data_IF_532710940531
#
_entry.id   IF_532710940531
#
_cell.length_a   1.000
_cell.length_b   1.000
_cell.length_c   1.000
_cell.angle_alpha   90.00
_cell.angle_beta   90.00
_cell.angle_gamma   90.00
#
_symmetry.space_group_name_H-M   'P 1'
#
loop_
_entity.id
_entity.type
_entity.pdbx_description
1 polymer ?
#
# COMPACT_ATOMS: atom_id res chain seq x y z
N UNK A 1 28.84 12.10 15.79
CA UNK A 1 28.23 13.32 15.41
C UNK A 1 27.14 12.41 14.38
N UNK A 2 25.61 13.20 14.19
CA UNK A 2 24.32 12.13 13.27
C UNK A 2 24.59 13.20 12.40
N UNK A 3 24.62 12.97 10.77
CA UNK A 3 24.76 13.59 9.80
C UNK A 3 22.84 14.33 9.49
N UNK A 4 22.93 15.27 9.06
CA UNK A 4 21.67 15.60 8.52
C UNK A 4 21.23 15.38 8.04
N UNK A 5 19.90 14.25 7.70
CA UNK A 5 19.13 13.80 6.36
C UNK A 5 19.66 14.89 4.91
N UNK A 6 20.11 14.21 4.10
CA UNK A 6 20.06 14.57 2.74
C UNK A 6 19.43 14.08 1.42
N UNK A 7 18.64 14.68 0.45
CA UNK A 7 18.37 14.14 -0.76
C UNK A 7 19.45 13.82 -1.59
N UNK A 8 19.21 12.75 -2.72
CA UNK A 8 19.87 12.40 -3.42
C UNK A 8 21.33 11.53 -3.17
N UNK A 9 21.52 11.26 -1.90
CA UNK A 9 22.57 10.83 -1.10
C UNK A 9 22.03 9.26 -0.75
N UNK A 10 23.17 8.08 -1.07
CA UNK A 10 23.00 6.82 -0.61
C UNK A 10 22.93 6.46 0.69
N UNK A 11 21.95 5.85 0.94
CA UNK A 11 22.61 5.56 2.50
C UNK A 11 22.00 3.80 3.04
N UNK A 12 23.08 3.31 3.63
CA UNK A 12 23.45 2.06 3.47
C UNK A 12 22.93 1.85 5.04
N UNK A 13 22.60 0.09 5.28
CA UNK A 13 22.16 -0.43 6.29
C UNK A 13 23.13 0.19 7.96
N UNK A 14 22.31 0.38 8.48
CA UNK A 14 22.40 1.32 10.57
C UNK A 14 23.30 2.46 10.64
N UNK A 15 22.66 3.60 9.27
CA UNK A 15 22.80 4.86 8.81
C UNK A 15 22.09 5.35 9.80
N UNK A 16 22.81 6.31 10.22
CA UNK A 16 21.47 6.97 11.46
C UNK A 16 21.42 8.51 10.67
N UNK A 17 20.25 9.24 10.70
CA UNK A 17 20.37 10.52 9.71
C UNK A 17 19.43 11.53 11.58
N UNK A 18 19.44 12.34 11.04
CA UNK A 18 18.86 13.70 11.94
C UNK A 18 17.82 14.34 10.70
N UNK A 19 16.53 14.47 11.08
CA UNK A 19 15.43 15.03 10.22
C UNK A 19 14.76 15.86 10.96
N UNK A 20 14.54 17.18 11.19
CA UNK A 20 14.02 17.91 11.57
C UNK A 20 13.90 17.60 13.43
N UNK A 21 14.94 17.31 14.02
CA UNK A 21 15.74 17.33 15.10
C UNK A 21 15.36 16.09 15.89
N UNK A 22 14.73 15.39 14.83
CA UNK A 22 14.43 13.56 15.38
C UNK A 22 15.72 12.73 14.81
N UNK A 23 15.90 11.87 15.36
CA UNK A 23 16.86 10.49 14.74
C UNK A 23 16.65 9.49 14.25
N UNK A 24 16.80 9.05 13.09
CA UNK A 24 16.16 7.76 12.40
C UNK A 24 16.74 7.03 11.90
N UNK A 25 16.99 6.00 12.45
CA UNK A 25 17.66 4.71 11.57
C UNK A 25 17.45 4.08 10.59
N UNK A 26 18.14 4.04 9.78
CA UNK A 26 17.95 3.28 7.89
C UNK A 26 17.41 1.82 8.21
N UNK A 27 16.33 1.54 8.05
CA UNK A 27 15.55 0.37 8.14
C UNK A 27 16.27 -1.14 6.59
N UNK A 28 16.36 0.01 5.38
CA UNK A 28 16.19 -0.29 4.21
C UNK A 28 17.09 0.60 3.50
N UNK A 29 18.28 -0.31 2.77
CA UNK A 29 19.61 1.05 2.02
C UNK A 29 18.42 1.46 0.81
N UNK A 30 18.68 2.48 0.60
CA UNK A 30 18.20 3.28 -0.62
C UNK A 30 18.91 4.16 -0.96
N UNK A 31 18.71 5.03 -2.58
CA UNK A 31 19.15 6.01 -2.52
C UNK A 31 17.90 7.16 -2.48
N UNK A 32 17.85 8.19 -1.37
CA UNK A 32 17.57 9.52 -1.16
C UNK A 32 16.56 10.39 -1.77
N UNK A 33 15.34 10.48 -2.11
CA UNK A 33 14.70 11.21 -2.69
C UNK A 33 14.05 12.38 -1.87
N UNK A 34 13.90 13.50 -2.92
CA UNK A 34 13.26 14.94 -1.74
C UNK A 34 11.73 14.09 -1.16
N UNK A 35 11.40 13.63 -1.53
CA UNK A 35 9.94 13.31 -0.94
C UNK A 35 10.14 12.05 -0.43
N UNK A 36 10.94 11.32 0.06
CA UNK A 36 11.06 10.56 0.99
C UNK A 36 11.39 10.96 2.02
N UNK A 37 11.84 11.78 3.01
CA UNK A 37 11.79 12.33 4.39
C UNK A 37 12.08 11.18 5.11
N UNK A 38 12.85 11.18 6.18
CA UNK A 38 12.41 10.06 6.94
C UNK A 38 11.23 10.11 8.01
N UNK A 39 10.03 10.89 8.20
CA UNK A 39 9.42 11.23 8.65
C UNK A 39 7.88 10.77 7.69
N UNK A 40 8.08 10.59 6.72
CA UNK A 40 7.07 10.34 5.62
C UNK A 40 7.35 8.54 4.80
N UNK A 41 8.65 8.28 5.24
CA UNK A 41 8.96 6.81 4.59
C UNK A 41 9.49 5.71 6.08
N UNK A 42 8.40 5.57 7.21
CA UNK A 42 8.71 4.98 8.34
C UNK A 42 9.21 3.35 7.41
N UNK A 43 8.90 2.54 6.54
CA UNK A 43 9.04 1.40 5.99
C UNK A 43 10.90 1.69 5.71
N UNK A 44 11.28 2.54 5.68
CA UNK A 44 12.22 2.96 4.67
C UNK A 44 13.56 3.24 6.26
N UNK A 45 12.93 3.94 7.22
CA UNK A 45 13.43 5.03 8.28
C UNK A 45 12.94 4.72 9.68
N UNK A 46 13.68 4.32 10.50
CA UNK A 46 13.00 3.68 12.15
C UNK A 46 13.28 4.98 12.90
N UNK A 47 12.48 5.31 13.46
CA UNK A 47 12.85 6.17 14.86
C UNK A 47 13.41 6.16 15.76
N UNK A 48 14.83 6.89 16.02
CA UNK A 48 15.55 6.28 17.34
C UNK A 48 14.68 7.13 18.69
N UNK A 49 13.62 6.62 19.62
CA UNK A 49 13.79 7.38 20.78
C UNK A 49 15.32 6.93 21.94
N UNK A 50 16.03 7.93 22.08
CA UNK A 50 17.31 8.03 22.42
C UNK A 50 17.18 7.04 23.50
N UNK A 51 18.92 6.73 23.26
CA UNK A 51 19.31 5.43 24.48
C UNK A 51 19.11 6.06 25.78
N UNK A 52 18.65 4.98 26.96
CA UNK A 52 19.01 5.37 28.06
C UNK A 52 20.32 4.72 27.87
N UNK A 53 21.07 5.19 28.75
CA UNK A 53 23.07 5.08 29.36
C UNK A 53 22.71 4.30 30.18
N UNK A 54 24.09 3.33 29.87
CA UNK A 54 24.56 2.90 30.71
C UNK A 54 25.17 3.17 32.17
N UNK A 55 24.28 2.56 33.40
CA UNK A 55 24.98 2.71 34.57
C UNK A 55 25.29 1.48 35.35
N UNK A 56 26.17 1.86 36.25
CA UNK A 56 26.31 0.49 37.12
C UNK A 56 25.46 -0.36 38.39
N UNK A 57 25.49 -1.66 38.36
CA UNK A 57 24.41 -2.36 39.36
C UNK A 57 24.61 -1.45 40.31
N UNK A 58 23.22 -1.37 40.85
CA UNK A 58 23.02 -0.59 42.30
C UNK A 58 21.30 -0.98 42.48
N UNK A 59 21.01 -1.95 43.69
CA UNK A 59 19.88 -2.86 44.12
C UNK A 59 19.22 -1.70 44.58
N UNK A 60 17.59 -1.75 44.19
CA UNK A 60 16.37 -1.37 44.70
C UNK A 60 15.56 -2.93 44.63
N UNK A 61 15.30 -2.75 46.12
CA UNK A 61 14.01 -4.06 46.25
C UNK A 61 12.83 -3.88 45.48
N UNK A 62 12.34 -4.76 44.66
CA UNK A 62 10.75 -4.85 44.02
C UNK A 62 10.30 -5.12 45.29
N UNK A 63 8.82 -4.21 45.13
CA UNK A 63 7.34 -4.56 46.11
C UNK A 63 6.86 -5.93 45.32
N UNK A 64 6.46 -7.17 45.91
CA UNK A 64 6.69 -8.62 45.00
C UNK A 64 5.13 -8.09 44.01
N UNK A 65 5.37 -8.66 42.87
CA UNK A 65 4.47 -8.65 41.52
C UNK A 65 3.23 -9.56 42.36
N UNK A 66 2.02 -8.48 42.07
CA UNK A 66 0.82 -9.28 41.71
C UNK A 66 1.01 -9.97 40.64
N UNK A 67 1.37 -11.00 40.67
CA UNK A 67 0.65 -12.33 39.24
C UNK A 67 -0.68 -11.72 39.24
N UNK A 68 -0.92 -11.76 37.75
CA UNK A 68 -2.26 -11.25 37.69
C UNK A 68 -2.48 -12.81 36.36
N UNK A 69 -2.93 -14.31 36.62
CA UNK A 69 -3.44 -14.84 35.52
C UNK A 69 -3.94 -14.47 34.26
N UNK A 70 -2.96 -15.31 33.36
CA UNK A 70 -3.19 -15.22 31.81
C UNK A 70 -5.19 -15.27 31.18
N UNK A 71 -5.70 -15.62 32.60
CA UNK A 71 -7.11 -16.69 32.32
C UNK A 71 -8.44 -15.59 32.50
N UNK A 72 -8.41 -14.00 31.65
CA UNK A 72 -9.38 -13.66 32.02
C UNK A 72 -9.84 -12.80 30.46
N UNK A 73 -9.67 -13.62 29.35
CA UNK A 73 -10.22 -13.65 28.12
C UNK A 73 -12.01 -12.71 27.71
N UNK A 74 -12.44 -12.48 29.24
CA UNK A 74 -13.74 -12.70 29.08
C UNK A 74 -14.54 -11.21 29.65
N UNK A 75 -13.75 -9.99 29.72
CA UNK A 75 -14.50 -9.03 30.13
C UNK A 75 -14.36 -7.94 29.20
N UNK A 76 -13.91 -7.95 28.05
CA UNK A 76 -13.70 -6.62 26.96
C UNK A 76 -14.55 -7.28 25.31
N UNK A 77 -15.01 -8.22 25.54
CA UNK A 77 -15.86 -8.72 24.66
C UNK A 77 -16.78 -7.32 24.03
N UNK A 78 -16.80 -6.23 23.30
CA UNK A 78 -17.49 -5.55 22.61
C UNK A 78 -18.43 -6.43 21.95
N UNK A 79 -19.74 -7.05 21.59
CA UNK A 79 -20.49 -7.44 20.96
C UNK A 79 -21.12 -6.48 20.16
N UNK A 80 -21.14 -6.83 18.88
CA UNK A 80 -21.51 -6.03 17.45
C UNK A 80 -23.07 -6.26 17.78
N UNK A 81 -23.95 -4.72 17.69
CA UNK A 81 -25.56 -5.41 17.45
C UNK A 81 -25.67 -5.27 15.93
N UNK A 82 -26.78 -6.21 15.75
CA UNK A 82 -26.90 -7.01 14.02
C UNK A 82 -27.25 -5.56 12.80
N UNK A 83 -27.26 -4.46 13.60
CA UNK A 83 -27.22 -3.06 12.95
C UNK A 83 -26.29 -2.39 12.80
N UNK A 84 -25.06 -2.66 13.72
CA UNK A 84 -23.65 -2.51 13.37
C UNK A 84 -22.90 -2.78 12.33
N UNK A 85 -23.45 -4.20 12.25
CA UNK A 85 -22.67 -5.20 11.05
C UNK A 85 -22.39 -4.99 10.00
N UNK A 86 -23.64 -4.28 9.53
CA UNK A 86 -24.40 -3.88 8.10
C UNK A 86 -23.71 -2.20 8.09
N UNK A 87 -22.88 -1.69 8.48
CA UNK A 87 -22.39 -0.16 8.64
C UNK A 87 -21.23 -0.10 8.25
N UNK A 88 -20.51 0.54 7.52
CA UNK A 88 -19.40 1.04 7.10
C UNK A 88 -18.70 1.61 8.52
N UNK A 89 -17.23 1.48 8.41
CA UNK A 89 -16.46 1.91 9.70
C UNK A 89 -16.86 3.57 9.76
N UNK A 90 -16.65 4.00 8.73
CA UNK A 90 -16.86 6.01 8.66
C UNK A 90 -18.01 6.08 8.88
N UNK A 91 -18.98 5.21 9.25
CA UNK A 91 -20.68 5.88 9.15
C UNK A 91 -20.59 5.07 10.90
N UNK A 92 -19.95 4.75 11.68
CA UNK A 92 -19.60 4.30 12.80
C UNK A 92 -19.33 6.16 13.77
N UNK A 93 -19.96 6.37 14.84
CA UNK A 93 -19.91 7.64 16.00
C UNK A 93 -18.18 7.76 16.13
N UNK A 94 -17.71 8.87 16.20
CA UNK A 94 -16.02 8.82 16.38
C UNK A 94 -15.80 8.63 17.85
N UNK A 95 -16.68 8.41 18.70
CA UNK A 95 -16.53 7.66 20.20
C UNK A 95 -16.99 6.48 19.75
N UNK A 96 -17.78 5.89 19.07
CA UNK A 96 -17.52 4.34 19.18
C UNK A 96 -16.27 3.53 18.30
N UNK A 97 -16.13 4.70 17.45
CA UNK A 97 -14.34 4.35 16.75
C UNK A 97 -13.68 3.82 17.80
N UNK A 98 -13.04 5.40 18.74
CA UNK A 98 -12.64 5.21 19.52
C UNK A 98 -12.44 4.33 20.72
N UNK A 99 -13.58 3.74 21.26
CA UNK A 99 -13.84 2.63 22.37
C UNK A 99 -13.51 1.17 21.42
N UNK A 100 -13.76 1.16 20.09
CA UNK A 100 -12.96 -0.20 19.26
C UNK A 100 -11.91 0.26 18.60
N UNK A 101 -11.31 1.03 19.14
CA UNK A 101 -9.78 1.22 18.81
C UNK A 101 -9.09 0.70 20.36
N UNK A 102 -9.64 1.07 21.55
CA UNK A 102 -9.24 0.80 22.78
C UNK A 102 -9.29 -0.44 23.36
N UNK A 103 -10.69 -0.72 22.77
CA UNK A 103 -11.13 -2.46 23.41
C UNK A 103 -11.12 -3.86 22.41
N UNK A 104 -10.95 -3.51 21.35
CA UNK A 104 -10.45 -4.59 19.92
C UNK A 104 -9.51 -4.27 19.36
N UNK A 105 -8.16 -4.76 20.09
CA UNK A 105 -6.73 -5.06 19.21
C UNK A 105 -6.98 -5.60 17.71
N UNK A 106 -6.51 -4.86 16.75
CA UNK A 106 -5.93 -5.39 15.16
C UNK A 106 -7.05 -6.18 14.43
N UNK A 107 -8.16 -6.50 14.88
CA UNK A 107 -8.91 -7.42 13.72
C UNK A 107 -9.76 -7.13 13.18
N UNK A 108 -9.86 -5.57 13.82
CA UNK A 108 -11.21 -4.66 12.76
C UNK A 108 -10.49 -4.08 11.56
N UNK A 109 -9.18 -3.76 11.38
CA UNK A 109 -8.83 -3.40 10.01
C UNK A 109 -8.71 -4.28 8.96
N UNK A 110 -8.76 -5.82 9.14
CA UNK A 110 -8.92 -6.76 8.60
C UNK A 110 -9.89 -6.87 7.41
N UNK A 111 -11.16 -6.54 7.64
CA UNK A 111 -12.42 -6.82 7.73
C UNK A 111 -12.96 -5.65 6.38
N UNK A 112 -12.10 -4.49 6.02
CA UNK A 112 -12.80 -2.89 5.66
C UNK A 112 -12.42 -2.83 4.42
N UNK A 113 -11.76 -3.57 2.97
CA UNK A 113 -11.94 -3.41 2.00
C UNK A 113 -13.30 -3.79 1.20
N UNK A 114 -14.20 -4.24 1.99
CA UNK A 114 -15.70 -4.32 1.10
C UNK A 114 -16.03 -5.87 1.21
N UNK A 115 -16.50 -6.23 1.68
CA UNK A 115 -17.25 -7.57 2.26
C UNK A 115 -16.54 -8.93 2.29
N UNK A 116 -16.15 -9.18 3.99
CA UNK A 116 -15.40 -9.99 3.74
C UNK A 116 -14.04 -10.61 3.41
N UNK A 117 -13.16 -10.52 4.45
CA UNK A 117 -11.81 -11.31 4.47
C UNK A 117 -12.74 -12.80 3.04
N UNK A 118 -11.88 -12.62 2.13
CA UNK A 118 -12.09 -14.08 0.88
C UNK A 118 -10.88 -14.59 1.80
N UNK A 119 -11.77 -15.81 2.54
CA UNK A 119 -10.59 -16.44 3.48
C UNK A 119 -9.81 -17.08 2.63
N UNK A 120 -8.64 -17.00 2.37
CA UNK A 120 -8.03 -17.40 1.84
C UNK A 120 -7.06 -18.64 2.60
N UNK A 121 -7.06 -20.17 2.29
CA UNK A 121 -6.49 -21.50 2.74
C UNK A 121 -5.59 -21.29 3.62
N UNK A 122 -6.35 -21.65 4.67
CA UNK A 122 -6.04 -22.54 6.19
C UNK A 122 -3.91 -22.70 5.42
N UNK A 123 -3.41 -22.44 6.48
CA UNK A 123 -2.18 -22.53 7.05
C UNK A 123 -1.48 -21.59 8.10
N UNK A 124 -1.85 -21.34 9.34
CA UNK A 124 -0.88 -21.42 10.21
C UNK A 124 0.00 -19.90 10.38
N UNK A 125 -0.53 -18.65 10.02
CA UNK A 125 0.13 -17.08 10.60
C UNK A 125 -0.15 -17.11 11.98
N UNK A 126 0.58 -16.86 12.49
CA UNK A 126 1.26 -16.26 13.97
C UNK A 126 0.66 -14.83 14.23
N UNK A 127 0.03 -14.79 15.32
CA UNK A 127 -0.91 -13.78 15.59
C UNK A 127 0.24 -12.31 15.63
N UNK A 128 1.61 -12.26 15.26
CA UNK A 128 2.23 -11.24 14.87
C UNK A 128 2.42 -10.99 13.33
N UNK A 129 2.43 -11.67 12.91
CA UNK A 129 2.31 -11.79 11.41
C UNK A 129 0.41 -10.80 10.76
N UNK A 130 -0.42 -11.36 11.47
CA UNK A 130 -1.45 -10.67 11.53
C UNK A 130 -1.52 -9.37 11.91
N UNK A 131 -0.86 -8.93 13.26
CA UNK A 131 -0.84 -7.57 13.30
C UNK A 131 -0.02 -6.67 13.06
N UNK A 132 1.29 -7.62 12.06
CA UNK A 132 1.98 -6.50 10.62
C UNK A 132 1.22 -6.80 9.52
N UNK A 133 0.55 -7.66 9.19
CA UNK A 133 -0.52 -7.03 8.03
C UNK A 133 -1.51 -6.17 8.60
N UNK A 134 -2.24 -6.17 9.68
CA UNK A 134 -3.05 -5.18 10.59
C UNK A 134 -2.59 -3.57 10.21
N UNK A 135 -1.16 -3.03 10.64
CA UNK A 135 -0.27 -2.43 10.78
C UNK A 135 -0.42 -1.45 9.39
N UNK A 136 0.25 -2.47 8.56
CA UNK A 136 0.67 -2.04 7.17
C UNK A 136 -0.69 -1.40 6.29
N UNK A 137 -1.62 -2.31 6.45
CA UNK A 137 -3.15 -1.81 5.78
C UNK A 137 -3.32 -0.59 6.61
N UNK A 138 -2.87 -0.27 7.96
CA UNK A 138 -3.72 1.21 8.81
C UNK A 138 -2.70 2.30 8.01
N UNK A 139 -1.87 2.25 8.01
CA UNK A 139 -1.03 3.06 7.70
C UNK A 139 -1.46 3.08 6.09
N UNK A 140 -0.92 2.16 5.26
CA UNK A 140 -1.97 2.55 3.89
C UNK A 140 -3.07 3.68 3.24
N UNK A 141 -3.59 2.95 4.35
CA UNK A 141 -5.34 3.74 4.31
C UNK A 141 -4.84 5.01 4.58
N UNK A 142 -4.51 5.43 5.96
CA UNK A 142 -4.38 6.35 6.39
C UNK A 142 -3.19 7.43 5.65
N UNK A 143 -2.43 6.95 4.81
CA UNK A 143 -1.93 7.74 3.67
C UNK A 143 -2.47 8.32 2.47
N UNK A 144 -3.73 7.04 2.32
CA UNK A 144 -4.48 6.81 0.64
C UNK A 144 -5.70 8.29 1.36
N UNK A 145 -6.29 8.37 2.08
CA UNK A 145 -6.96 9.42 3.07
C UNK A 145 -6.65 10.62 2.42
N UNK A 146 -5.33 11.04 3.04
CA UNK A 146 -4.49 12.21 3.02
C UNK A 146 -4.38 12.80 1.64
N UNK A 147 -3.71 11.99 0.12
CA UNK A 147 -3.36 12.11 -0.65
C UNK A 147 -4.98 12.26 -1.49
N UNK A 148 -6.27 11.79 -0.66
CA UNK A 148 -7.66 11.86 -1.61
C UNK A 148 -7.83 13.17 -0.95
N UNK A 149 -7.52 13.61 0.16
CA UNK A 149 -7.99 14.55 0.91
C UNK A 149 -7.15 16.06 0.04
N UNK A 150 -6.14 15.77 0.03
CA UNK A 150 -5.13 17.12 -0.78
C UNK A 150 -5.31 17.07 -2.25
N UNK A 151 -6.20 15.80 -2.87
CA UNK A 151 -6.79 16.18 -4.16
C UNK A 151 -7.76 16.74 -4.43
N UNK A 152 -8.85 16.64 -3.27
CA UNK A 152 -10.01 17.12 -3.18
C UNK A 152 -9.99 19.04 -3.20
N UNK A 153 -9.29 18.78 -1.75
CA UNK A 153 -8.98 20.65 -1.78
C UNK A 153 -7.83 21.32 -2.57
N UNK A 154 -6.94 21.04 -2.89
CA UNK A 154 -6.03 21.13 -3.93
C UNK A 154 -5.98 21.28 -5.32
N UNK A 155 -6.73 20.21 -5.55
CA UNK A 155 -7.09 19.99 -7.03
C UNK A 155 -5.51 19.32 -7.08
N UNK A 156 -4.95 18.57 -8.63
CA UNK A 156 -4.02 17.92 -9.41
C UNK A 156 -3.23 18.94 -10.01
N UNK A 157 -1.92 18.87 -8.89
CA UNK A 157 -0.89 19.75 -9.44
C UNK A 157 -0.35 19.82 -10.98
N UNK A 158 -0.56 18.44 -11.97
CA UNK A 158 -0.14 18.16 -13.17
C UNK A 158 0.26 17.03 -12.74
N UNK A 159 0.97 16.59 -11.46
CA UNK A 159 1.46 14.83 -11.11
C UNK A 159 0.50 13.80 -11.03
N UNK A 160 1.43 13.00 -11.33
CA UNK A 160 0.11 11.78 -11.19
C UNK A 160 0.29 11.37 -9.74
N UNK A 161 -1.23 11.56 -9.27
CA UNK A 161 -1.18 11.49 -7.54
C UNK A 161 -2.46 10.32 -7.86
N UNK A 162 -2.51 9.85 -6.52
CA UNK A 162 -3.54 8.50 -6.49
C UNK A 162 -4.75 8.88 -5.22
N UNK A 163 -5.52 8.52 -5.63
CA UNK A 163 -7.31 9.08 -4.62
C UNK A 163 -7.67 7.84 -4.12
N UNK A 164 -7.63 7.61 -3.25
CA UNK A 164 -8.67 7.11 -2.82
C UNK A 164 -10.29 6.94 -2.96
N UNK A 165 -10.66 5.72 -3.35
CA UNK A 165 -12.16 5.81 -4.07
C UNK A 165 -12.68 4.13 -4.03
N UNK A 166 -14.15 4.26 -3.99
CA UNK A 166 -14.51 2.83 -3.62
C UNK A 166 -15.66 2.30 -4.90
N UNK A 167 -15.74 1.38 -4.70
CA UNK A 167 -16.79 0.67 -5.65
C UNK A 167 -16.30 0.85 -6.96
N UNK A 168 -17.18 0.82 -8.10
CA UNK A 168 -17.18 0.89 -9.33
C UNK A 168 -17.01 2.88 -9.62
N UNK A 169 -16.71 3.48 -8.65
CA UNK A 169 -16.24 4.99 -8.87
C UNK A 169 -14.95 5.43 -9.33
N UNK A 170 -15.41 6.02 -10.61
CA UNK A 170 -14.39 6.57 -11.25
C UNK A 170 -14.04 7.84 -11.18
N UNK A 171 -13.36 8.61 -10.42
CA UNK A 171 -13.33 9.98 -10.26
C UNK A 171 -13.12 10.88 -11.62
N UNK A 172 -13.14 11.99 -11.61
CA UNK A 172 -12.72 12.79 -12.70
C UNK A 172 -11.22 13.23 -13.07
N UNK A 173 -10.48 13.05 -14.40
CA UNK A 173 -9.03 13.24 -14.62
C UNK A 173 -8.13 11.51 -14.36
N UNK A 174 -9.11 10.26 -14.23
CA UNK A 174 -8.61 9.06 -14.01
C UNK A 174 -7.89 8.46 -14.74
N UNK A 175 -6.87 8.03 -14.75
CA UNK A 175 -6.12 8.38 -15.73
C UNK A 175 -6.06 6.62 -16.97
N UNK A 176 -6.88 7.03 -17.88
CA UNK A 176 -7.32 5.78 -19.09
C UNK A 176 -5.80 5.29 -19.64
N UNK A 177 -5.66 3.51 -19.11
CA UNK A 177 -4.31 2.70 -19.27
C UNK A 177 -4.50 2.11 -19.96
N UNK A 178 -5.96 1.80 -20.52
CA UNK A 178 -6.27 0.71 -21.28
C UNK A 178 -7.78 0.47 -22.05
N UNK A 179 -8.25 -0.59 -22.26
CA UNK A 179 -9.65 -1.13 -22.63
C UNK A 179 -9.49 -2.17 -23.03
N UNK A 180 -10.79 -2.67 -22.33
CA UNK A 180 -11.38 -4.04 -22.78
C UNK A 180 -11.67 -4.40 -23.65
N UNK A 181 -12.09 -5.50 -24.77
CA UNK A 181 -11.86 -5.63 -26.35
C UNK A 181 -13.56 -5.20 -26.50
N UNK A 182 -14.31 -4.56 -25.87
CA UNK A 182 -15.75 -3.40 -26.59
C UNK A 182 -15.42 -1.98 -26.36
N UNK A 183 -13.71 -2.07 -26.28
CA UNK A 183 -13.72 -0.63 -25.74
C UNK A 183 -14.00 0.56 -24.63
N UNK A 184 -14.17 -0.80 -23.53
CA UNK A 184 -14.75 0.10 -22.20
C UNK A 184 -13.50 0.40 -21.62
N UNK A 185 -13.13 1.34 -21.04
CA UNK A 185 -11.69 2.19 -20.72
C UNK A 185 -11.53 1.04 -19.24
N UNK A 186 -10.23 0.93 -19.06
CA UNK A 186 -9.92 0.62 -18.11
C UNK A 186 -8.44 1.30 -17.53
N UNK A 187 -8.77 1.42 -15.86
CA UNK A 187 -7.93 2.43 -15.28
C UNK A 187 -6.84 1.90 -14.37
N UNK A 188 -6.09 2.91 -13.81
CA UNK A 188 -4.76 1.97 -13.21
C UNK A 188 -5.35 1.61 -11.04
N UNK A 189 -5.78 0.53 -10.89
CA UNK A 189 -6.20 0.89 -9.75
C UNK A 189 -4.93 0.07 -8.65
N UNK A 190 -4.86 0.20 -7.48
CA UNK A 190 -4.00 -0.46 -6.42
C UNK A 190 -4.71 -0.42 -4.86
N UNK A 191 -4.19 -1.48 -4.61
CA UNK A 191 -4.78 -2.01 -2.63
C UNK A 191 -3.39 -2.51 -1.78
N UNK A 192 -3.77 -2.45 -0.74
CA UNK A 192 -2.58 -2.72 0.37
C UNK A 192 -3.20 -4.47 0.02
N UNK A 193 -2.19 -5.35 0.02
CA UNK A 193 -2.87 -6.71 -0.41
C UNK A 193 -0.93 -7.83 0.50
N UNK A 194 -1.03 -8.62 1.16
CA UNK A 194 -0.65 -9.59 1.35
C UNK A 194 0.79 -8.69 1.87
N UNK A 195 0.65 -7.72 2.74
CA UNK A 195 2.28 -7.02 3.16
C UNK A 195 2.52 -5.93 2.15
N UNK A 196 2.03 -6.11 1.21
CA UNK A 196 2.40 -5.11 -0.17
C UNK A 196 1.24 -4.05 -0.97
N UNK A 197 2.00 -2.98 -1.23
CA UNK A 197 0.73 -2.79 -2.41
C UNK A 197 1.09 -3.01 -4.07
N UNK A 198 -0.51 -4.14 -4.13
CA UNK A 198 -0.34 -4.13 -5.61
C UNK A 198 -0.90 -3.13 -6.42
N UNK A 199 -0.62 -3.08 -7.92
CA UNK A 199 -1.30 -2.38 -8.84
C UNK A 199 -2.24 -3.32 -9.79
N UNK A 200 -2.99 -2.89 -10.18
CA UNK A 200 -3.94 -3.57 -10.96
C UNK A 200 -4.99 -2.88 -12.09
N UNK A 201 -5.91 -2.96 -12.29
CA UNK A 201 -7.23 -2.77 -13.10
C UNK A 201 -8.17 -2.24 -12.59
N UNK A 202 -9.06 -1.38 -12.85
CA UNK A 202 -10.60 -1.13 -13.10
C UNK A 202 -10.99 -0.13 -13.98
N UNK A 203 -12.41 -0.75 -13.87
CA UNK A 203 -13.05 -0.81 -14.98
C UNK A 203 -14.89 -0.22 -14.14
N UNK A 204 -15.46 0.73 -14.80
CA UNK A 204 -16.74 1.28 -14.83
C UNK A 204 -18.08 0.07 -14.51
N UNK A 205 -17.21 -1.01 -15.17
CA UNK A 205 -18.33 -2.35 -15.27
C UNK A 205 -17.58 -3.23 -14.29
N UNK A 206 -16.66 -3.35 -13.24
CA UNK A 206 -16.80 -4.33 -11.94
C UNK A 206 -17.52 -3.69 -11.02
N UNK A 207 -18.09 -4.67 -10.38
CA UNK A 207 -19.09 -4.53 -9.61
C UNK A 207 -18.78 -4.52 -8.06
N UNK A 208 -17.03 -4.75 -7.67
CA UNK A 208 -16.67 -4.66 -6.58
C UNK A 208 -15.65 -3.35 -6.63
N UNK A 209 -14.86 -3.05 -7.79
CA UNK A 209 -14.03 -1.66 -7.83
C UNK A 209 -12.99 -2.34 -8.91
N UNK A 210 -11.86 -2.55 -7.48
CA UNK A 210 -10.39 -3.16 -8.29
C UNK A 210 -10.23 -4.36 -8.74
N UNK A 211 -9.11 -5.05 -9.65
CA UNK A 211 -8.82 -6.37 -9.61
C UNK A 211 -7.40 -6.50 -9.15
N UNK A 212 -6.49 -6.59 -8.39
CA UNK A 212 -5.37 -7.30 -8.60
C UNK A 212 -5.03 -8.35 -8.99
N UNK A 213 -3.53 -8.52 -9.12
CA UNK A 213 -3.17 -10.01 -9.57
C UNK A 213 -2.49 -10.61 -8.17
N UNK A 214 -2.48 -11.46 -7.55
CA UNK A 214 -1.64 -11.92 -6.64
C UNK A 214 -1.44 -13.50 -6.62
N UNK A 215 -0.26 -14.26 -6.31
CA UNK A 215 -0.16 -15.50 -6.61
C UNK A 215 -0.92 -16.64 -7.54
N UNK A 216 -1.12 -15.50 -8.82
CA UNK A 216 -1.61 -16.58 -10.23
C UNK A 216 -3.10 -16.22 -9.96
N UNK A 217 -3.84 -16.08 -8.76
CA UNK A 217 -5.24 -15.60 -8.87
C UNK A 217 -5.23 -14.15 -8.98
N UNK A 218 -7.16 -13.68 -8.88
CA UNK A 218 -7.42 -12.61 -9.05
C UNK A 218 -8.24 -12.28 -8.13
N UNK A 219 -7.81 -10.66 -7.17
CA UNK A 219 -8.37 -10.52 -6.38
C UNK A 219 -9.03 -8.90 -6.64
N UNK A 220 -10.39 -9.33 -6.18
CA UNK A 220 -11.24 -8.05 -6.63
C UNK A 220 -11.80 -7.02 -4.77
N UNK A 221 -11.14 -6.22 -5.02
CA UNK A 221 -11.56 -4.97 -3.84
C UNK A 221 -12.18 -4.26 -3.97
N UNK A 222 -13.36 -3.70 -3.11
CA UNK A 222 -13.76 -2.37 -3.01
C UNK A 222 -13.47 -1.32 -3.12
N UNK A 223 -12.41 -1.39 -1.73
CA UNK A 223 -12.14 -0.20 -1.35
C UNK A 223 -10.01 -0.05 -2.44
N UNK A 224 -10.06 1.43 -2.62
CA UNK A 224 -8.44 1.20 -3.44
C UNK A 224 -8.12 2.85 -4.13
N UNK A 225 -6.94 2.43 -3.94
CA UNK A 225 -6.89 3.71 -4.88
C UNK A 225 -6.39 3.75 -6.11
N UNK A 226 -7.27 4.98 -6.93
CA UNK A 226 -7.00 4.65 -8.34
C UNK A 226 -6.17 6.08 -9.02
N UNK A 227 -5.33 5.83 -10.26
CA UNK A 227 -4.17 6.54 -10.63
C UNK A 227 -5.05 7.79 -11.56
N UNK A 228 -4.61 9.11 -11.32
CA UNK A 228 -5.19 10.52 -11.63
C UNK A 228 -3.81 10.82 -12.35
N UNK A 229 -3.52 11.45 -13.53
CA UNK A 229 -2.62 11.74 -14.34
C UNK A 229 -2.66 12.50 -15.07
N UNK A 230 -2.28 13.63 -15.56
CA UNK A 230 -2.25 14.17 -17.08
C UNK A 230 -1.26 13.66 -17.94
N UNK A 231 -1.87 13.15 -19.40
CA UNK A 231 -0.96 12.39 -20.70
C UNK A 231 -0.02 13.42 -21.09
N UNK A 232 0.57 14.46 -20.10
CA UNK A 232 1.45 15.56 -20.55
C UNK A 232 2.80 15.03 -19.40
N UNK A 233 2.26 14.62 -18.32
CA UNK A 233 3.25 14.25 -17.47
C UNK A 233 3.40 12.67 -17.37
N UNK A 234 3.15 11.89 -18.12
CA UNK A 234 3.55 10.40 -18.29
C UNK A 234 3.69 10.09 -19.82
N UNK A 235 4.45 9.00 -20.09
CA UNK A 235 4.46 8.30 -21.48
C UNK A 235 4.59 6.80 -21.32
N UNK A 236 4.20 6.49 -22.60
CA UNK A 236 4.33 4.84 -22.32
C UNK A 236 5.95 4.68 -23.18
N UNK A 237 6.79 3.38 -22.12
CA UNK A 237 7.84 3.19 -22.93
C UNK A 237 7.76 1.46 -23.45
N UNK A 238 8.11 1.64 -24.37
CA UNK A 238 8.25 0.08 -24.56
C UNK A 238 9.00 -1.06 -23.85
N UNK A 239 8.52 -2.01 -23.51
CA UNK A 239 9.65 -3.36 -22.51
C UNK A 239 9.05 -4.51 -22.97
N UNK A 240 10.54 -5.57 -22.66
CA UNK A 240 10.25 -6.48 -23.45
C UNK A 240 10.57 -8.20 -22.52
N UNK A 241 10.25 -9.01 -21.67
CA UNK A 241 10.88 -9.71 -20.96
C UNK A 241 10.76 -9.19 -19.52
N UNK A 242 11.68 -9.34 -18.58
CA UNK A 242 12.06 -9.26 -17.93
C UNK A 242 12.55 -7.52 -18.03
N UNK A 243 11.55 -6.32 -16.99
CA UNK A 243 12.04 -5.26 -17.24
C UNK A 243 13.65 -4.78 -16.51
N UNK A 244 13.87 -4.13 -17.28
CA UNK A 244 15.30 -2.83 -16.91
C UNK A 244 15.03 -1.50 -16.88
N UNK A 245 15.06 -0.80 -15.89
CA UNK A 245 14.45 0.54 -15.69
C UNK A 245 15.51 1.12 -16.67
N UNK A 246 16.98 0.91 -17.15
CA UNK A 246 18.04 1.45 -17.96
C UNK A 246 17.58 1.64 -19.34
N UNK A 247 16.76 0.73 -19.81
CA UNK A 247 16.18 0.73 -21.44
C UNK A 247 15.15 1.56 -21.36
N UNK A 248 14.16 1.99 -20.54
CA UNK A 248 12.89 2.48 -20.70
C UNK A 248 12.46 4.22 -21.25
N UNK A 249 14.14 4.68 -20.70
CA UNK A 249 14.49 6.09 -21.59
C UNK A 249 13.83 7.08 -20.61
N UNK A 250 13.20 7.02 -19.40
CA UNK A 250 12.09 7.56 -18.23
C UNK A 250 12.32 6.74 -17.17
N UNK A 251 11.89 7.59 -16.15
CA UNK A 251 11.76 6.97 -14.45
C UNK A 251 10.50 6.39 -14.77
N UNK A 252 10.42 5.10 -14.76
CA UNK A 252 9.21 4.41 -14.42
C UNK A 252 8.59 4.63 -13.17
N UNK A 253 7.31 4.89 -13.16
CA UNK A 253 6.11 4.99 -12.43
C UNK A 253 5.84 3.60 -11.40
N UNK A 254 6.54 4.09 -10.38
CA UNK A 254 5.95 2.86 -9.19
C UNK A 254 4.51 2.65 -8.72
N UNK A 255 3.72 1.97 -9.09
CA UNK A 255 2.39 1.47 -8.60
C UNK A 255 2.54 1.30 -7.60
N UNK A 256 3.38 0.38 -6.90
CA UNK A 256 3.53 0.08 -5.61
C UNK A 256 4.68 -0.80 -5.37
N UNK A 257 5.07 -1.77 -4.02
CA UNK A 257 5.86 -2.24 -3.91
C UNK A 257 5.27 -4.01 -3.24
N UNK A 258 5.84 -4.51 -3.19
CA UNK A 258 6.14 -5.89 -2.23
C UNK A 258 7.37 -6.36 -2.32
N UNK A 259 7.14 -7.40 -1.41
CA UNK A 259 8.97 -8.13 -0.51
C UNK A 259 9.88 -8.07 -1.14
N UNK A 260 9.66 -8.75 -2.68
CA UNK A 260 10.63 -8.65 -3.74
C UNK A 260 11.62 -7.93 -3.93
N UNK A 261 10.58 -6.83 -4.03
CA UNK A 261 10.64 -5.12 -5.37
C UNK A 261 9.96 -4.75 -5.19
N UNK A 262 9.89 -3.01 -5.93
CA UNK A 262 9.01 -2.42 -6.21
C UNK A 262 8.15 -2.88 -7.87
N UNK A 263 6.98 -2.41 -7.53
CA UNK A 263 6.28 -2.85 -8.87
C UNK A 263 5.66 -0.97 -9.51
N UNK A 264 5.47 -1.29 -10.80
CA UNK A 264 5.98 -0.46 -12.07
C UNK A 264 4.30 -0.72 -12.53
N UNK A 265 3.79 0.60 -13.07
CA UNK A 265 2.61 0.71 -13.53
C UNK A 265 2.59 -0.16 -15.36
N UNK A 266 2.12 -0.90 -16.01
CA UNK A 266 1.80 -1.43 -17.21
C UNK A 266 0.73 -1.36 -17.95
N UNK A 267 0.59 -1.20 -19.34
CA UNK A 267 -0.18 -1.73 -19.93
C UNK A 267 0.09 -3.24 -21.02
N UNK A 268 -0.66 -4.14 -21.41
CA UNK A 268 -0.49 -5.22 -22.10
C UNK A 268 -1.30 -5.53 -23.00
N UNK A 269 -0.99 -5.32 -24.22
CA UNK A 269 -1.91 -6.11 -25.28
C UNK A 269 -2.59 -7.57 -25.03
N UNK A 270 -3.84 -7.77 -24.73
CA UNK A 270 -4.55 -9.55 -24.60
C UNK A 270 -5.67 -9.37 -24.98
N UNK A 271 -6.27 -10.68 -25.45
CA UNK A 271 -7.29 -11.36 -25.96
C UNK A 271 -8.26 -9.80 -26.52
N UNK A 272 -7.37 -9.37 -27.94
CA UNK A 272 -7.80 -7.97 -28.39
C UNK A 272 -8.28 -6.61 -27.39
N UNK A 273 -7.99 -6.95 -26.35
CA UNK A 273 -7.93 -5.46 -25.06
C UNK A 273 -6.76 -5.39 -24.98
N UNK A 274 -6.18 -4.15 -24.31
CA UNK A 274 -5.21 -3.59 -23.88
C UNK A 274 -5.60 -3.31 -21.89
N UNK A 275 -4.67 -4.14 -21.58
CA UNK A 275 -4.92 -4.27 -19.69
C UNK A 275 -3.65 -3.81 -19.05
N UNK A 276 -4.28 -2.77 -18.01
CA UNK A 276 -3.69 -2.45 -16.90
C UNK A 276 -2.78 -3.85 -16.08
N UNK A 277 -1.92 -3.62 -15.48
CA UNK A 277 -1.20 -4.73 -14.66
C UNK A 277 0.02 -3.88 -14.00
N UNK A 278 1.17 -5.04 -14.04
CA UNK A 278 1.97 -4.97 -13.03
C UNK A 278 3.15 -5.13 -13.39
N UNK A 279 4.42 -4.87 -13.43
CA UNK A 279 5.59 -5.80 -13.91
C UNK A 279 6.85 -5.05 -12.67
N UNK A 280 8.05 -5.89 -12.90
CA UNK A 280 9.36 -5.13 -11.71
C UNK A 280 10.57 -5.99 -11.89
N UNK A 281 11.60 -5.79 -11.30
CA UNK A 281 13.07 -5.97 -11.73
C UNK A 281 12.64 -7.80 -11.13
N UNK A 282 12.44 -8.35 -10.67
CA UNK A 282 11.62 -9.69 -10.29
C UNK A 282 10.81 -10.70 -10.75
N UNK A 283 9.83 -9.91 -11.74
CA UNK A 283 8.78 -10.23 -12.43
C UNK A 283 9.65 -10.72 -14.11
N UNK A 284 8.84 -11.70 -14.70
CA UNK A 284 9.20 -12.41 -16.00
C UNK A 284 8.62 -11.43 -16.76
N UNK A 285 7.65 -10.66 -16.92
CA UNK A 285 7.31 -9.67 -18.02
C UNK A 285 6.29 -8.58 -17.52
N UNK A 286 4.80 -9.00 -17.86
CA UNK A 286 3.74 -7.66 -17.54
C UNK A 286 2.92 -8.84 -16.76
N UNK A 287 2.39 -8.70 -15.63
CA UNK A 287 1.73 -9.51 -14.89
C UNK A 287 0.31 -8.66 -14.82
N UNK A 288 -1.00 -9.10 -16.00
CA UNK A 288 -1.99 -8.23 -15.78
C UNK A 288 -3.40 -9.81 -15.20
N UNK A 289 -4.32 -8.93 -15.36
CA UNK A 289 -5.31 -10.18 -14.84
C UNK A 289 -6.11 -10.14 -15.95
N UNK A 290 -6.97 -11.59 -16.01
CA UNK A 290 -7.95 -11.85 -17.36
C UNK A 290 -7.96 -13.22 -16.75
N UNK A 291 -9.80 -13.01 -16.72
CA UNK A 291 -10.62 -14.20 -17.07
C UNK A 291 -10.37 -15.42 -15.39
N UNK A 292 -10.17 -14.17 -14.35
CA UNK A 292 -10.15 -14.72 -13.22
C UNK A 292 -8.82 -15.37 -12.81
N UNK A 293 -7.67 -14.99 -13.22
CA UNK A 293 -6.21 -15.45 -13.15
C UNK A 293 -5.29 -14.69 -13.71
N UNK A 294 -4.19 -14.27 -13.05
CA UNK A 294 -3.12 -13.40 -13.60
C UNK A 294 -2.56 -14.32 -15.10
N UNK A 295 -2.09 -13.33 -15.63
CA UNK A 295 -1.29 -13.65 -16.91
C UNK A 295 -0.26 -13.01 -17.45
N UNK A 296 0.90 -13.75 -17.76
CA UNK A 296 2.26 -12.97 -17.69
C UNK A 296 2.65 -12.85 -19.57
N UNK A 297 2.37 -11.13 -19.68
CA UNK A 297 2.23 -11.29 -20.93
C UNK A 297 4.10 -10.14 -21.24
N UNK A 298 4.54 -11.10 -22.88
CA UNK A 298 6.36 -10.79 -22.69
C UNK A 298 6.25 -9.35 -23.87
N UNK A 299 5.59 -8.93 -24.44
CA UNK A 299 5.73 -7.90 -24.63
C UNK A 299 4.66 -6.40 -24.31
N UNK A 300 5.27 -5.08 -23.78
CA UNK A 300 4.17 -4.38 -23.54
C UNK A 300 4.82 -3.22 -23.07
N UNK A 301 4.21 -2.06 -22.23
CA UNK A 301 4.44 -0.58 -22.06
C UNK A 301 4.72 -0.84 -20.92
N UNK A 302 5.60 0.13 -20.58
CA UNK A 302 5.84 0.20 -18.81
C UNK A 302 5.61 2.47 -18.56
N UNK A 303 4.82 2.56 -18.25
CA UNK A 303 4.48 3.99 -17.75
C UNK A 303 5.43 4.87 -17.56
N UNK A 304 6.48 5.51 -17.80
CA UNK A 304 7.22 6.45 -17.24
C UNK A 304 6.72 7.73 -17.30
N UNK A 305 7.60 8.91 -16.02
CA UNK A 305 7.62 10.11 -15.78
C UNK A 305 7.68 10.54 -17.45
N UNK A 306 6.81 12.00 -18.17
CA UNK A 306 7.66 12.92 -18.53
C UNK A 306 8.21 14.17 -18.12
N UNK A 307 9.02 14.47 -18.39
CA UNK A 307 10.18 15.24 -17.92
C UNK A 307 10.20 16.76 -18.68
#
# INVERSE_FOLDING_TARGET
MVNSWQPGTDYNIGDVVEFQGVQYRLIQPHFSQGDWTPAVTPALWGREYGTAPTQPQQSYEQPPQEQRPWDQHDQTKVEFGEEEKSKNWYDLDPERRKQLEIGGGLLAGAALLGGGFLAYKKHKENEEDKKALAWGLQNWLTDAQRRAQHFHQGGNNGQPTWVLTKGNRIPQGAFVAGQESDGTPLYFGRTFFEGGVHPGKVSPNFQKGCIIGYDNDEIEVEDYEILIASPQSVRWSEARGTMDAQYLGGRPVEGGREQSGPLYLVQAPYKEGTHPGKTGPHLRGADITYGGKEKIVDTYRVLVYNY
#
